data_IF_511330111516
#
_entry.id   IF_511330111516
#
_cell.length_a   1.000
_cell.length_b   1.000
_cell.length_c   1.000
_cell.angle_alpha   90.00
_cell.angle_beta   90.00
_cell.angle_gamma   90.00
#
_symmetry.space_group_name_H-M   'P 1'
#
loop_
_entity.id
_entity.type
_entity.pdbx_description
1 polymer ?
#
# COMPACT_ATOMS: atom_id res chain seq x y z
N UNK A 1 29.81 1.15 -10.13
CA UNK A 1 28.73 1.04 -10.36
C UNK A 1 27.86 0.34 -9.24
N UNK A 2 28.01 1.19 -7.96
CA UNK A 2 27.57 0.83 -6.76
C UNK A 2 26.43 0.93 -6.15
N UNK A 3 25.24 0.96 -6.53
CA UNK A 3 23.92 1.62 -5.42
C UNK A 3 23.15 0.25 -5.92
N UNK A 4 23.21 -0.73 -5.92
CA UNK A 4 22.28 -1.91 -5.74
C UNK A 4 21.73 -2.37 -4.27
N UNK A 5 20.50 -1.50 -4.64
CA UNK A 5 19.78 -2.55 -3.17
C UNK A 5 19.87 -2.02 -1.23
N UNK A 6 19.85 -0.99 -0.94
CA UNK A 6 19.13 -1.34 0.03
C UNK A 6 17.39 -1.26 0.02
N UNK A 7 17.10 -2.54 0.15
CA UNK A 7 15.90 -3.33 0.10
C UNK A 7 14.92 -2.11 0.79
N UNK A 8 13.84 -1.42 0.44
CA UNK A 8 13.12 -0.40 0.83
C UNK A 8 12.19 -1.30 1.31
N UNK A 9 11.26 -1.36 1.89
CA UNK A 9 10.25 -2.03 2.57
C UNK A 9 8.64 -1.09 2.95
N UNK A 10 7.61 -1.63 2.08
CA UNK A 10 6.42 -0.86 2.82
C UNK A 10 5.87 -1.78 3.97
N UNK A 11 5.32 -0.73 5.04
CA UNK A 11 4.26 -1.62 5.98
C UNK A 11 3.45 -1.98 5.95
N UNK A 12 2.72 -2.94 5.28
CA UNK A 12 1.18 -2.55 5.04
C UNK A 12 0.37 -3.15 5.94
N UNK A 13 -0.72 -2.53 6.81
CA UNK A 13 -1.88 -3.29 7.78
C UNK A 13 -3.21 -2.92 7.43
N UNK A 14 -3.71 -4.72 7.96
CA UNK A 14 -5.38 -4.42 7.54
C UNK A 14 -5.89 -3.96 8.81
N UNK A 15 -6.51 -2.79 8.45
CA UNK A 15 -7.44 -2.02 9.17
C UNK A 15 -8.93 -2.99 9.50
N UNK A 16 -9.28 -3.84 8.86
CA UNK A 16 -10.55 -4.54 9.27
C UNK A 16 -10.21 -5.90 9.99
N UNK A 17 -8.25 -6.35 10.26
CA UNK A 17 -8.44 -6.85 11.26
C UNK A 17 -7.28 -6.34 12.12
N UNK A 18 -7.32 -5.48 13.03
CA UNK A 18 -6.47 -5.16 13.39
C UNK A 18 -5.42 -5.81 14.53
N UNK A 19 -6.15 -7.26 14.72
CA UNK A 19 -5.83 -8.14 15.40
C UNK A 19 -4.30 -8.53 14.79
N UNK A 20 -4.54 -8.78 13.49
CA UNK A 20 -3.42 -9.21 12.21
C UNK A 20 -2.44 -8.22 12.48
N UNK A 21 -0.93 -8.97 12.74
CA UNK A 21 0.38 -8.13 12.53
C UNK A 21 0.43 -7.64 11.20
N UNK A 22 0.76 -6.08 11.27
CA UNK A 22 1.47 -5.29 10.19
C UNK A 22 2.79 -6.33 9.07
N UNK A 23 2.15 -6.31 7.88
CA UNK A 23 2.80 -7.13 6.65
C UNK A 23 4.20 -6.22 6.26
N UNK A 24 5.29 -6.76 6.50
CA UNK A 24 6.46 -6.03 5.53
C UNK A 24 6.69 -7.12 4.30
N UNK A 25 6.36 -5.36 3.55
CA UNK A 25 6.81 -6.32 1.73
C UNK A 25 7.98 -5.29 1.23
N UNK A 26 8.96 -6.45 0.92
CA UNK A 26 10.35 -6.04 -0.05
C UNK A 26 9.67 -5.21 -0.89
N UNK A 27 10.48 -4.25 -1.16
CA UNK A 27 10.11 -3.45 -2.51
C UNK A 27 11.12 -3.39 -3.17
N UNK A 28 11.03 -4.38 -4.70
CA UNK A 28 12.45 -4.13 -5.88
C UNK A 28 12.39 -2.58 -6.48
N UNK A 29 13.13 -3.21 -7.46
CA UNK A 29 13.40 -1.85 -8.46
C UNK A 29 12.18 -1.82 -9.28
N UNK A 30 11.73 -2.88 -9.75
CA UNK A 30 10.47 -3.01 -10.72
C UNK A 30 8.93 -2.68 -10.12
N UNK A 31 8.71 -2.59 -8.92
CA UNK A 31 7.72 -2.17 -8.19
C UNK A 31 7.63 -0.52 -8.52
N UNK A 32 8.90 0.02 -7.97
CA UNK A 32 9.05 1.51 -7.86
C UNK A 32 8.18 1.95 -8.89
N UNK A 33 7.88 1.64 -10.18
CA UNK A 33 7.01 2.61 -10.96
C UNK A 33 5.69 2.22 -11.24
N UNK A 34 5.60 1.17 -10.53
CA UNK A 34 4.32 0.87 -10.79
C UNK A 34 3.35 1.15 -9.15
N UNK A 35 1.83 1.45 -9.57
CA UNK A 35 0.78 1.95 -8.58
C UNK A 35 0.94 0.83 -7.27
N UNK A 36 0.70 1.30 -6.10
CA UNK A 36 0.97 0.81 -4.64
C UNK A 36 -0.44 -0.66 -4.84
N UNK A 37 -1.32 -0.02 -5.08
CA UNK A 37 -2.80 -1.18 -5.43
C UNK A 37 -2.17 -2.31 -6.46
N UNK A 38 -1.65 -2.62 -7.31
CA UNK A 38 -0.86 -3.39 -8.04
C UNK A 38 -0.14 -3.86 -7.59
N UNK A 39 1.00 -3.58 -6.96
CA UNK A 39 1.63 -4.37 -6.36
C UNK A 39 1.35 -5.34 -4.84
N UNK A 40 0.23 -4.52 -4.61
CA UNK A 40 -0.70 -5.39 -3.36
C UNK A 40 -0.74 -6.50 -3.67
N UNK A 41 -1.79 -5.94 -4.96
CA UNK A 41 -2.93 -7.10 -5.22
C UNK A 41 -1.80 -8.54 -5.55
N UNK A 42 -0.86 -7.85 -6.52
CA UNK A 42 0.06 -9.73 -7.40
C UNK A 42 0.75 -9.94 -5.77
N UNK A 43 0.85 -9.63 -4.59
CA UNK A 43 0.98 -9.85 -3.48
C UNK A 43 0.47 -10.39 -2.80
N UNK A 44 -1.64 -10.30 -3.03
CA UNK A 44 -2.04 -11.22 -2.36
C UNK A 44 -2.41 -10.61 -1.45
N UNK A 45 -1.77 -9.01 -1.19
CA UNK A 45 -2.32 -8.32 0.54
C UNK A 45 -3.61 -7.60 0.26
N UNK A 46 -4.37 -7.76 -0.67
CA UNK A 46 -5.48 -7.27 -1.51
C UNK A 46 -6.56 -8.09 -1.09
N UNK A 47 -7.30 -7.78 0.10
CA UNK A 47 -8.56 -8.86 -0.17
C UNK A 47 -9.54 -9.05 -1.04
N UNK A 48 -9.60 -10.71 -1.28
CA UNK A 48 -10.51 -10.78 -2.39
C UNK A 48 -12.07 -10.67 -2.84
N UNK A 49 -12.26 -10.57 -1.48
CA UNK A 49 -13.59 -9.69 -1.11
C UNK A 49 -14.31 -8.08 -1.18
N UNK A 50 -13.32 -7.17 -1.31
CA UNK A 50 -13.17 -6.42 -1.41
C UNK A 50 -12.89 -5.67 -2.57
N UNK A 51 -13.83 -5.81 -3.60
CA UNK A 51 -13.85 -4.96 -5.30
C UNK A 51 -14.17 -3.51 -4.61
N UNK A 52 -13.94 -3.06 -3.47
CA UNK A 52 -13.62 -1.69 -3.22
C UNK A 52 -12.63 -1.46 -1.77
N UNK A 53 -11.76 -1.97 -1.62
CA UNK A 53 -10.46 -1.42 -1.20
C UNK A 53 -10.10 -0.42 -1.14
N UNK A 54 -9.75 0.38 -0.12
CA UNK A 54 -8.53 1.64 -0.91
C UNK A 54 -7.40 1.21 0.48
N UNK A 55 -6.58 2.10 -0.24
CA UNK A 55 -5.42 1.89 0.22
C UNK A 55 -4.90 3.54 0.61
N UNK A 56 -4.72 3.59 2.52
CA UNK A 56 -4.26 5.00 2.52
C UNK A 56 -3.22 5.05 3.44
N UNK A 57 -2.46 6.12 3.45
CA UNK A 57 -1.53 6.66 4.32
C UNK A 57 -2.04 6.76 6.11
N UNK A 58 -1.38 7.16 6.78
CA UNK A 58 -1.26 7.21 8.48
C UNK A 58 -2.41 8.37 8.38
N UNK A 59 -2.43 9.13 7.32
CA UNK A 59 -3.58 10.61 7.59
C UNK A 59 -4.92 10.10 7.24
N UNK A 60 -5.11 9.11 6.73
CA UNK A 60 -6.55 8.63 5.86
C UNK A 60 -6.26 8.87 4.59
N UNK A 61 -5.48 9.27 4.01
CA UNK A 61 -5.74 9.79 2.18
C UNK A 61 -5.52 8.53 1.59
N UNK A 62 -6.36 8.66 0.34
CA UNK A 62 -6.22 7.36 -0.66
C UNK A 62 -4.87 7.58 -1.14
N UNK A 63 -3.66 6.93 -1.35
CA UNK A 63 -2.81 6.66 -2.01
C UNK A 63 -2.60 5.03 -3.36
N UNK A 64 -3.96 4.39 -3.20
CA UNK A 64 -3.96 3.34 -3.87
C UNK A 64 -3.62 3.75 -5.52
N UNK A 65 -3.62 4.52 -6.09
CA UNK A 65 -2.69 5.37 -7.40
C UNK A 65 -1.54 5.50 -7.65
N UNK A 66 -0.88 6.03 -6.21
CA UNK A 66 0.83 6.57 -6.39
C UNK A 66 1.34 5.45 -7.08
N UNK A 67 2.64 5.93 -7.15
CA UNK A 67 3.82 5.04 -7.44
C UNK A 67 4.58 4.73 -5.68
N UNK A 68 4.57 3.25 -6.06
CA UNK A 68 5.81 2.98 -5.23
C UNK A 68 6.74 4.08 -4.67
N UNK A 69 7.30 4.43 -5.90
CA UNK A 69 8.47 5.25 -5.90
C UNK A 69 8.23 6.70 -5.24
N UNK A 70 7.01 7.32 -5.25
CA UNK A 70 6.15 8.37 -5.06
C UNK A 70 5.85 8.38 -3.65
N UNK A 71 5.23 7.26 -2.92
CA UNK A 71 5.32 6.91 -1.56
C UNK A 71 6.20 7.24 -0.62
N UNK A 72 7.55 6.98 -1.33
CA UNK A 72 9.21 7.02 -0.54
C UNK A 72 9.50 8.12 -0.50
N UNK A 73 8.80 8.81 -1.75
CA UNK A 73 9.37 10.69 -2.10
C UNK A 73 8.39 11.55 -1.00
N UNK A 74 7.41 11.19 -0.69
CA UNK A 74 6.65 11.80 0.83
C UNK A 74 7.21 11.17 1.49
N UNK A 75 7.82 10.27 1.70
CA UNK A 75 8.20 9.51 3.15
C UNK A 75 7.14 8.51 3.78
N UNK A 76 6.26 8.27 2.79
CA UNK A 76 5.05 7.43 3.39
C UNK A 76 5.85 6.39 2.92
N UNK A 77 6.03 5.19 4.24
CA UNK A 77 6.39 3.98 4.74
C UNK A 77 5.86 2.54 5.01
N UNK A 78 4.07 3.49 5.49
CA UNK A 78 2.84 2.65 5.89
C UNK A 78 2.30 2.80 5.06
N UNK A 79 1.23 1.77 4.99
CA UNK A 79 0.18 1.86 4.22
C UNK A 79 -1.15 1.02 4.83
N UNK A 80 -2.86 1.54 4.96
CA UNK A 80 -3.38 0.76 6.00
C UNK A 80 -4.28 0.30 4.47
N UNK A 81 -4.67 -0.75 4.61
CA UNK A 81 -6.16 -1.31 4.03
C UNK A 81 -7.22 -0.77 4.75
N UNK A 82 -8.50 -0.91 4.02
CA UNK A 82 -9.37 -0.24 4.90
C UNK A 82 -10.64 -0.57 3.55
N UNK A 83 -12.03 -0.55 4.12
CA UNK A 83 -13.31 -0.46 2.79
C UNK A 83 -13.31 1.00 2.36
N UNK A 84 -13.64 1.08 1.49
CA UNK A 84 -13.71 2.17 0.71
C UNK A 84 -15.40 2.68 1.07
N UNK A 85 -14.96 3.31 2.25
CA UNK A 85 -16.20 3.92 2.80
C UNK A 85 -17.25 4.85 1.41
N UNK A 86 -17.78 4.42 0.70
CA UNK A 86 -18.39 5.11 -0.33
C UNK A 86 -19.06 6.23 0.75
N UNK A 87 -18.77 7.40 0.47
CA UNK A 87 -18.95 8.64 0.82
C UNK A 87 -20.21 9.25 -0.43
N UNK A 88 -20.91 8.11 -0.55
CA UNK A 88 -21.92 8.79 -1.34
C UNK A 88 -23.27 9.69 -0.30
N UNK A 89 -23.13 10.73 -0.72
CA UNK A 89 -23.42 11.84 0.03
C UNK A 89 -24.77 11.80 -0.23
N UNK A 90 -25.94 11.54 0.77
CA UNK A 90 -27.06 11.42 0.72
C UNK A 90 -27.86 12.68 -0.73
#
# INVERSE_FOLDING_TARGET
>A
MEELTKAKYLLVENLLSPDLEPKRVEITSDDLDRPVEEVLEERGLMPRDMENAAIVDDDGNDVSMLTVRELFRRNIRRVGITPKLFRGGI
#
